data_IF_314991233325
#
_entry.id   IF_314991233325
#
_cell.length_a   1.000
_cell.length_b   1.000
_cell.length_c   1.000
_cell.angle_alpha   90.00
_cell.angle_beta   90.00
_cell.angle_gamma   90.00
#
_symmetry.space_group_name_H-M   'P 1'
#
loop_
_entity.id
_entity.type
_entity.pdbx_description
1 polymer ?
#
# COMPACT_ATOMS: atom_id res chain seq x y z
N UNK A 1 -19.18 7.88 21.35
CA UNK A 1 -18.76 6.62 21.46
C UNK A 1 -17.25 6.79 20.79
N UNK A 2 -16.39 6.38 21.59
CA UNK A 2 -15.04 5.97 21.59
C UNK A 2 -14.73 4.32 21.24
N UNK A 3 -15.22 4.02 20.66
CA UNK A 3 -15.04 2.18 19.42
C UNK A 3 -13.88 1.78 19.96
N UNK A 4 -13.80 0.54 20.33
CA UNK A 4 -12.22 -0.05 20.41
C UNK A 4 -11.92 -0.64 19.09
N UNK A 5 -10.97 -0.34 18.67
CA UNK A 5 -10.65 -0.40 17.29
C UNK A 5 -9.90 -1.65 16.86
N UNK A 6 -9.32 -2.26 17.70
CA UNK A 6 -8.58 -3.42 17.83
C UNK A 6 -9.07 -4.89 18.34
N UNK A 7 -9.33 -5.72 17.85
CA UNK A 7 -9.83 -7.20 18.18
C UNK A 7 -8.75 -8.41 18.20
N UNK A 8 -8.79 -8.99 19.12
CA UNK A 8 -7.61 -9.87 19.51
C UNK A 8 -8.17 -11.16 18.95
N UNK A 9 -6.85 -11.65 18.13
CA UNK A 9 -7.56 -12.93 17.47
C UNK A 9 -6.54 -14.48 18.15
N UNK A 10 -6.35 -15.17 17.42
CA UNK A 10 -5.83 -16.65 17.92
C UNK A 10 -4.61 -16.42 17.68
N UNK A 11 -3.29 -16.85 18.70
CA UNK A 11 -2.08 -16.58 18.51
C UNK A 11 -1.42 -15.30 18.79
N UNK A 12 -2.32 -14.77 19.28
CA UNK A 12 -1.81 -12.78 19.30
C UNK A 12 -1.98 -11.74 18.10
N UNK A 13 -2.64 -12.61 16.96
CA UNK A 13 -2.83 -12.05 15.87
C UNK A 13 -4.26 -10.73 16.24
N UNK A 14 -4.01 -9.73 15.86
CA UNK A 14 -4.39 -8.33 16.09
C UNK A 14 -5.31 -7.80 14.67
N UNK A 15 -6.65 -7.52 14.60
CA UNK A 15 -6.97 -7.11 13.45
C UNK A 15 -7.80 -5.97 13.46
N UNK A 16 -8.40 -5.19 13.00
CA UNK A 16 -8.79 -4.06 12.45
C UNK A 16 -10.55 -4.15 12.32
N UNK A 17 -11.54 -3.60 13.25
CA UNK A 17 -13.02 -4.03 13.62
C UNK A 17 -13.89 -3.12 13.28
N UNK A 18 -13.35 -1.29 13.76
CA UNK A 18 -14.22 -0.50 13.35
C UNK A 18 -13.13 0.65 13.05
N UNK A 19 -12.83 0.50 12.19
CA UNK A 19 -12.15 1.64 11.15
C UNK A 19 -13.59 2.26 10.52
N UNK A 20 -13.22 3.29 9.44
CA UNK A 20 -14.14 4.08 8.63
C UNK A 20 -15.15 3.35 8.14
N UNK A 21 -14.75 1.99 7.51
CA UNK A 21 -15.28 1.03 5.96
C UNK A 21 -16.06 0.00 6.88
N UNK A 22 -15.89 -0.04 8.42
CA UNK A 22 -15.95 -1.81 8.68
C UNK A 22 -15.56 -3.08 8.09
N UNK A 23 -14.34 -3.06 8.11
CA UNK A 23 -13.88 -3.84 6.74
C UNK A 23 -14.48 -5.50 7.04
N UNK A 24 -14.28 -5.77 8.29
CA UNK A 24 -14.45 -7.39 8.94
C UNK A 24 -16.01 -7.44 8.70
N UNK A 25 -16.61 -6.90 9.47
CA UNK A 25 -18.55 -6.45 8.83
C UNK A 25 -18.32 -6.89 8.07
N UNK A 26 -18.09 -6.31 6.61
CA UNK A 26 -17.92 -5.71 5.08
C UNK A 26 -18.03 -7.98 4.64
N UNK A 27 -16.95 -8.11 5.04
CA UNK A 27 -16.47 -9.36 4.69
C UNK A 27 -17.65 -10.94 5.55
N UNK A 28 -18.19 -10.41 6.39
CA UNK A 28 -19.18 -11.19 6.99
C UNK A 28 -20.32 -10.84 6.27
N UNK A 29 -21.45 -10.27 5.65
CA UNK A 29 -22.33 -9.63 5.13
C UNK A 29 -22.32 -9.55 3.80
N UNK A 30 -23.46 -9.82 2.90
CA UNK A 30 -23.01 -9.22 1.49
C UNK A 30 -24.05 -8.08 1.56
N UNK A 31 -23.12 -7.19 1.48
CA UNK A 31 -23.24 -5.51 1.13
C UNK A 31 -23.80 -5.42 0.10
N UNK A 32 -24.62 -4.85 -0.55
CA UNK A 32 -24.82 -4.32 -2.26
C UNK A 32 -24.06 -3.26 -2.43
N UNK A 33 -23.33 -3.34 -3.37
CA UNK A 33 -21.81 -2.62 -3.53
C UNK A 33 -22.74 -1.88 -4.62
N UNK A 34 -23.27 -0.23 -4.77
CA UNK A 34 -23.99 0.18 -5.86
C UNK A 34 -22.83 1.49 -6.77
N UNK A 35 -21.66 1.21 -7.16
CA UNK A 35 -21.08 1.59 -8.71
C UNK A 35 -19.36 1.38 -7.71
N UNK A 36 -18.61 1.97 -8.93
CA UNK A 36 -16.94 2.42 -8.71
C UNK A 36 -17.06 3.63 -9.97
N UNK A 37 -16.41 4.36 -9.27
CA UNK A 37 -15.98 5.70 -10.54
C UNK A 37 -15.65 5.17 -11.79
N UNK A 38 -16.28 5.90 -12.69
CA UNK A 38 -16.00 5.62 -14.50
C UNK A 38 -14.32 5.69 -14.65
N UNK A 39 -13.85 4.73 -14.94
CA UNK A 39 -12.71 4.76 -15.27
C UNK A 39 -12.11 4.55 -16.97
N UNK A 40 -13.40 4.26 -17.82
CA UNK A 40 -13.21 4.02 -19.21
C UNK A 40 -12.24 4.71 -20.28
N UNK A 41 -12.44 5.68 -19.83
CA UNK A 41 -10.97 6.66 -20.85
C UNK A 41 -9.48 6.27 -20.03
N UNK A 42 -8.92 5.58 -19.03
CA UNK A 42 -8.20 5.35 -18.57
C UNK A 42 -7.36 3.56 -18.92
N UNK A 43 -8.63 3.12 -19.26
CA UNK A 43 -8.21 1.32 -19.40
C UNK A 43 -6.74 1.17 -19.87
N UNK A 44 -6.53 2.06 -21.30
CA UNK A 44 -5.97 1.37 -21.89
C UNK A 44 -3.92 1.41 -21.06
N UNK A 45 -4.51 2.05 -19.72
CA UNK A 45 -2.99 2.94 -19.19
C UNK A 45 -3.15 2.35 -17.57
N UNK A 46 -4.04 1.87 -17.11
CA UNK A 46 -4.37 2.39 -15.49
C UNK A 46 -4.44 0.44 -15.14
N UNK A 47 -3.77 -0.16 -13.79
CA UNK A 47 -3.73 -0.64 -13.47
C UNK A 47 -3.98 -0.73 -12.27
N UNK A 48 -5.47 -1.17 -11.42
CA UNK A 48 -5.54 -1.34 -9.92
C UNK A 48 -4.67 -2.83 -9.50
N UNK A 49 -4.38 -1.91 -8.43
CA UNK A 49 -3.92 -3.21 -7.36
C UNK A 49 -4.38 -3.06 -6.20
N UNK A 50 -5.11 -4.14 -5.67
CA UNK A 50 -5.64 -4.00 -4.66
C UNK A 50 -4.78 -5.00 -3.31
N UNK A 51 -4.74 -4.17 -2.49
CA UNK A 51 -3.88 -5.48 -1.21
C UNK A 51 -5.08 -5.71 -0.46
N UNK A 52 -5.12 -6.97 -0.18
CA UNK A 52 -6.36 -7.72 0.76
C UNK A 52 -6.47 -7.10 1.61
N UNK A 53 -7.48 -7.07 2.43
CA UNK A 53 -7.62 -6.72 3.91
C UNK A 53 -6.56 -8.30 4.84
N UNK A 54 -6.21 -7.39 5.95
CA UNK A 54 -5.61 -8.64 6.59
C UNK A 54 -6.83 -9.72 7.08
N UNK A 55 -7.31 -9.51 7.65
CA UNK A 55 -8.62 -10.74 7.87
C UNK A 55 -8.61 -11.28 6.53
N UNK A 56 -8.61 -11.46 5.35
CA UNK A 56 -8.86 -11.94 4.47
C UNK A 56 -8.04 -13.33 3.99
N UNK A 57 -6.56 -12.95 4.50
CA UNK A 57 -5.13 -13.70 4.59
C UNK A 57 -5.19 -14.34 5.65
N UNK A 58 -5.61 -13.70 6.95
CA UNK A 58 -5.05 -14.26 8.36
C UNK A 58 -6.80 -14.85 8.79
N UNK A 59 -7.45 -15.24 7.88
CA UNK A 59 -8.34 -15.40 8.31
C UNK A 59 -8.79 -16.70 9.70
N UNK A 60 -8.07 -17.88 9.11
CA UNK A 60 -8.16 -18.90 10.49
C UNK A 60 -7.34 -18.78 11.84
N UNK A 61 -6.60 -17.18 12.18
CA UNK A 61 -6.72 -16.22 12.90
C UNK A 61 -7.74 -15.97 13.83
N UNK A 62 -8.70 -15.59 12.86
CA UNK A 62 -9.56 -14.47 13.81
C UNK A 62 -10.06 -15.78 14.88
N UNK A 63 -11.64 -15.13 15.85
CA UNK A 63 -12.13 -15.90 16.67
C UNK A 63 -13.32 -16.51 15.99
N UNK A 64 -13.78 -17.75 16.34
CA UNK A 64 -14.57 -18.25 15.56
C UNK A 64 -16.13 -17.86 15.03
N UNK A 65 -16.67 -17.03 15.68
CA UNK A 65 -17.70 -16.02 15.59
C UNK A 65 -17.22 -15.19 14.20
N UNK A 66 -16.24 -15.01 13.51
CA UNK A 66 -16.12 -14.39 12.45
C UNK A 66 -15.68 -15.22 11.03
N UNK A 67 -16.54 -14.76 10.47
CA UNK A 67 -16.42 -15.61 9.05
C UNK A 67 -16.13 -14.66 8.16
N UNK A 68 -15.23 -14.95 7.05
CA UNK A 68 -14.85 -14.38 5.91
C UNK A 68 -15.52 -15.17 4.81
N UNK A 69 -16.88 -14.28 4.39
CA UNK A 69 -17.77 -15.46 3.45
C UNK A 69 -17.59 -14.05 1.69
N UNK A 70 -17.33 -13.04 2.43
CA UNK A 70 -17.73 -11.88 0.98
C UNK A 70 -16.66 -10.86 1.13
N UNK A 71 -16.29 -10.83 -0.39
CA UNK A 71 -15.01 -9.90 -0.91
C UNK A 71 -15.92 -8.88 -1.88
N UNK A 72 -17.60 -8.48 -1.48
CA UNK A 72 -18.39 -8.01 -2.45
C UNK A 72 -17.53 -6.96 -3.49
N UNK A 73 -17.35 -5.83 -3.15
CA UNK A 73 -16.41 -4.58 -3.38
C UNK A 73 -15.63 -4.92 -4.83
N UNK A 74 -14.32 -6.09 -4.57
CA UNK A 74 -13.18 -6.36 -5.30
C UNK A 74 -14.26 -7.43 -6.48
N UNK A 75 -15.14 -8.28 -6.22
CA UNK A 75 -15.74 -8.78 -7.28
C UNK A 75 -16.57 -8.18 -8.06
N UNK A 76 -17.11 -7.02 -8.02
CA UNK A 76 -17.64 -6.13 -8.35
C UNK A 76 -16.16 -5.13 -9.35
N UNK A 77 -15.54 -5.03 -8.83
CA UNK A 77 -14.19 -3.96 -9.41
C UNK A 77 -13.40 -5.30 -10.57
N UNK A 78 -13.54 -6.59 -9.81
CA UNK A 78 -13.07 -7.82 -11.05
C UNK A 78 -14.03 -7.71 -12.13
N UNK A 79 -15.09 -7.54 -12.54
CA UNK A 79 -16.32 -7.31 -13.58
C UNK A 79 -16.06 -5.91 -14.45
N UNK A 80 -15.92 -5.70 -13.98
CA UNK A 80 -15.66 -4.08 -14.13
C UNK A 80 -14.11 -3.75 -14.93
N UNK A 81 -13.17 -3.84 -13.95
CA UNK A 81 -11.77 -3.99 -14.91
C UNK A 81 -11.08 -5.00 -15.35
N UNK A 82 -11.54 -5.90 -15.24
CA UNK A 82 -11.41 -7.33 -16.07
C UNK A 82 -9.52 -7.52 -15.86
N UNK A 83 -8.92 -7.21 -16.52
CA UNK A 83 -7.63 -7.15 -16.63
C UNK A 83 -6.62 -6.45 -16.31
N UNK A 84 -7.75 -5.17 -15.75
CA UNK A 84 -6.97 -3.79 -15.48
C UNK A 84 -7.12 -3.64 -13.77
N UNK A 85 -7.22 -4.51 -13.21
CA UNK A 85 -7.01 -5.11 -11.84
C UNK A 85 -6.32 -6.72 -11.52
N UNK A 86 -5.96 -6.07 -10.14
CA UNK A 86 -4.52 -7.59 -9.86
C UNK A 86 -5.30 -7.66 -8.53
N UNK A 87 -5.60 -8.46 -8.20
CA UNK A 87 -5.91 -9.38 -6.82
C UNK A 87 -4.47 -10.29 -6.76
N UNK A 88 -3.86 -9.88 -5.32
CA UNK A 88 -2.87 -10.76 -4.79
C UNK A 88 -3.00 -11.89 -4.15
N UNK A 89 -4.31 -11.86 -3.60
CA UNK A 89 -4.38 -12.47 -2.24
C UNK A 89 -4.29 -14.14 -2.28
N UNK A 90 -3.70 -15.04 -3.58
CA UNK A 90 -3.26 -16.36 -3.48
C UNK A 90 -2.11 -16.47 -3.88
N UNK A 91 -1.24 -15.45 -3.58
CA UNK A 91 -0.47 -15.30 -3.70
C UNK A 91 0.59 -15.31 -2.31
N UNK A 92 -0.72 -14.75 -1.44
CA UNK A 92 -0.48 -14.30 -0.08
C UNK A 92 -0.53 -15.18 1.46
N UNK A 93 -0.02 -15.63 2.23
CA UNK A 93 -0.34 -16.21 3.40
C UNK A 93 0.15 -15.25 4.61
N UNK A 94 -0.58 -15.87 6.03
CA UNK A 94 -0.46 -15.11 7.11
C UNK A 94 0.96 -14.44 7.36
N UNK A 95 2.03 -15.01 7.21
CA UNK A 95 3.54 -14.65 7.24
C UNK A 95 4.07 -13.31 6.76
N UNK A 96 2.80 -12.51 5.70
CA UNK A 96 3.09 -11.30 4.55
C UNK A 96 2.28 -10.72 5.31
N UNK A 97 1.80 -10.38 6.31
CA UNK A 97 1.22 -9.69 7.16
C UNK A 97 1.55 -9.14 8.79
N UNK A 98 1.49 -8.34 9.03
CA UNK A 98 2.48 -8.21 10.86
C UNK A 98 1.37 -8.69 11.64
N UNK A 99 2.27 -9.11 12.30
CA UNK A 99 1.18 -9.85 13.91
C UNK A 99 0.05 -8.64 14.26
N UNK A 100 0.65 -7.60 14.39
CA UNK A 100 0.20 -6.45 15.56
C UNK A 100 -0.35 -5.16 15.05
N UNK A 101 -0.26 -5.25 13.57
CA UNK A 101 -0.05 -4.29 12.27
C UNK A 101 -1.16 -4.82 11.04
N UNK A 102 -1.92 -3.18 10.87
CA UNK A 102 -2.84 -3.44 9.92
C UNK A 102 -2.18 -3.73 8.16
N UNK A 103 -0.99 -3.31 8.17
CA UNK A 103 -0.24 -3.38 6.82
C UNK A 103 0.50 -4.87 6.94
N UNK A 104 0.23 -4.91 5.29
CA UNK A 104 1.69 -5.67 5.11
C UNK A 104 2.92 -5.67 5.47
N UNK A 105 3.63 -6.93 5.23
CA UNK A 105 5.38 -6.46 5.72
C UNK A 105 6.09 -6.39 4.28
N UNK A 106 6.99 -6.26 4.59
CA UNK A 106 8.22 -5.76 3.38
C UNK A 106 7.89 -7.45 2.65
N UNK A 107 7.74 -8.08 3.26
CA UNK A 107 7.88 -9.80 2.41
C UNK A 107 6.69 -9.58 1.39
N UNK A 108 5.16 -9.67 2.06
CA UNK A 108 4.53 -9.55 1.31
C UNK A 108 4.58 -8.75 -0.13
N UNK A 109 4.64 -7.22 0.22
CA UNK A 109 4.66 -5.91 -0.40
C UNK A 109 5.60 -6.68 -1.92
N UNK A 110 6.84 -7.16 -1.25
CA UNK A 110 7.87 -7.79 -2.55
C UNK A 110 7.10 -8.46 -3.42
N UNK A 111 6.49 -9.52 -2.85
CA UNK A 111 5.76 -10.20 -3.75
C UNK A 111 4.55 -9.87 -4.71
N UNK A 112 3.58 -8.92 -4.19
CA UNK A 112 2.38 -7.61 -4.40
C UNK A 112 3.55 -6.91 -5.78
N UNK A 113 4.76 -6.74 -5.61
CA UNK A 113 5.56 -5.76 -6.37
C UNK A 113 5.78 -6.82 -7.41
N UNK A 114 6.55 -7.70 -7.45
CA UNK A 114 6.92 -8.76 -8.40
C UNK A 114 5.88 -9.10 -9.18
N UNK A 115 4.28 -9.63 -8.90
CA UNK A 115 3.49 -9.74 -9.74
C UNK A 115 2.81 -8.93 -10.36
N UNK A 116 2.95 -7.45 -9.81
CA UNK A 116 2.49 -6.18 -10.34
C UNK A 116 3.35 -5.85 -11.50
N UNK A 117 4.91 -6.18 -11.44
CA UNK A 117 5.37 -6.21 -12.59
C UNK A 117 5.49 -6.98 -13.67
N UNK A 118 5.18 -8.18 -13.67
CA UNK A 118 5.12 -9.27 -14.90
C UNK A 118 3.32 -8.52 -15.03
N UNK A 119 2.33 -8.45 -14.42
CA UNK A 119 1.16 -8.10 -14.92
C UNK A 119 1.49 -7.23 -15.90
N UNK A 120 2.44 -5.95 -15.63
CA UNK A 120 2.47 -4.62 -16.49
C UNK A 120 3.63 -4.95 -17.84
N UNK A 121 4.02 -6.23 -17.45
CA UNK A 121 5.38 -6.65 -18.75
C UNK A 121 3.98 -7.53 -19.76
N UNK A 122 3.01 -7.88 -19.61
CA UNK A 122 1.92 -8.81 -20.26
C UNK A 122 0.97 -8.14 -20.95
N UNK A 123 0.64 -7.38 -20.21
CA UNK A 123 -0.87 -6.78 -20.04
C UNK A 123 -0.44 -5.12 -20.68
N UNK A 124 0.40 -4.42 -20.53
CA UNK A 124 0.71 -2.99 -21.18
C UNK A 124 1.70 -3.29 -22.40
N UNK A 125 2.47 -4.80 -22.30
CA UNK A 125 3.50 -4.71 -23.39
C UNK A 125 4.79 -3.54 -22.91
N UNK A 126 5.02 -3.48 -21.46
CA UNK A 126 6.40 -2.86 -21.25
C UNK A 126 7.77 -3.76 -21.04
N UNK A 127 8.39 -3.18 -21.75
CA UNK A 127 9.80 -3.60 -20.71
C UNK A 127 10.34 -3.09 -19.36
N UNK A 128 10.02 -3.85 -18.43
CA UNK A 128 10.63 -2.94 -16.99
C UNK A 128 11.37 -4.34 -16.17
N UNK A 129 12.69 -3.61 -15.58
CA UNK A 129 13.54 -4.54 -15.15
C UNK A 129 13.23 -4.96 -13.49
N UNK A 130 12.93 -6.05 -13.13
CA UNK A 130 12.62 -6.38 -11.50
C UNK A 130 13.69 -5.90 -10.60
N UNK A 131 13.60 -5.31 -9.73
CA UNK A 131 15.02 -5.31 -8.98
C UNK A 131 14.76 -5.97 -7.46
N UNK A 132 15.98 -7.28 -8.12
CA UNK A 132 15.95 -7.45 -6.54
C UNK A 132 16.39 -7.24 -5.13
N UNK A 133 15.62 -7.56 -4.24
CA UNK A 133 16.39 -7.47 -2.79
C UNK A 133 16.47 -8.56 -2.00
N UNK A 134 17.15 -8.35 -0.39
CA UNK A 134 17.41 -9.31 0.28
C UNK A 134 16.65 -8.78 1.35
N UNK A 135 15.57 -9.40 1.84
CA UNK A 135 14.80 -9.19 2.78
C UNK A 135 15.93 -10.18 4.42
N UNK A 136 15.69 -9.48 5.17
CA UNK A 136 16.04 -9.72 6.69
C UNK A 136 14.88 -9.29 7.87
N UNK A 137 15.02 -10.17 8.34
CA UNK A 137 14.35 -10.18 9.53
C UNK A 137 14.83 -10.08 10.89
N UNK A 138 13.29 -8.98 11.76
CA UNK A 138 14.63 -9.46 13.20
C UNK A 138 13.23 -9.21 13.79
N UNK A 139 12.56 -9.95 15.26
CA UNK A 139 12.05 -10.44 16.27
C UNK A 139 12.46 -9.17 16.96
N UNK A 140 10.84 -8.35 17.48
CA UNK A 140 10.80 -7.28 18.21
C UNK A 140 9.71 -7.78 19.47
N UNK A 141 10.04 -6.74 20.69
CA UNK A 141 9.23 -7.19 21.55
C UNK A 141 7.80 -6.10 21.34
N UNK A 142 8.06 -5.01 20.43
CA UNK A 142 6.84 -4.35 19.79
C UNK A 142 7.63 -3.55 18.40
N UNK A 143 6.32 -4.01 17.28
CA UNK A 143 6.83 -2.83 16.22
C UNK A 143 6.48 -0.93 16.62
N UNK A 144 6.33 -1.34 17.63
CA UNK A 144 6.51 0.70 17.85
C UNK A 144 7.89 0.84 18.32
N UNK A 145 8.61 0.19 18.80
CA UNK A 145 9.80 0.47 19.42
C UNK A 145 11.00 1.31 17.76
N UNK A 146 10.12 0.59 16.43
CA UNK A 146 11.26 0.97 15.88
C UNK A 146 10.85 2.94 15.18
N UNK A 147 9.41 3.52 15.67
CA UNK A 147 8.74 4.56 15.18
C UNK A 147 9.26 5.01 13.94
N UNK A 148 8.57 3.75 13.42
CA UNK A 148 8.48 3.73 12.12
C UNK A 148 6.97 4.06 11.70
N UNK A 149 5.90 4.10 12.81
CA UNK A 149 4.60 4.18 12.33
C UNK A 149 3.98 2.75 12.17
N UNK A 150 4.87 1.72 12.92
CA UNK A 150 4.12 0.34 13.07
C UNK A 150 3.74 0.05 14.14
N UNK A 151 2.79 -1.20 13.69
CA UNK A 151 2.45 -1.90 15.31
C UNK A 151 1.08 -0.63 15.43
N UNK A 152 0.21 -1.05 14.71
CA UNK A 152 -1.10 0.63 14.69
C UNK A 152 -1.77 -0.15 15.78
N UNK A 153 -2.40 -1.52 16.03
CA UNK A 153 -3.11 -1.93 16.37
C UNK A 153 -2.91 -2.13 18.08
N UNK A 154 -1.57 -1.73 18.31
CA UNK A 154 -1.10 -1.53 20.19
C UNK A 154 -1.42 -0.28 20.36
N UNK A 155 -1.97 0.51 19.12
CA UNK A 155 -1.62 2.01 19.61
C UNK A 155 -2.81 2.35 20.87
N UNK A 156 -2.80 3.19 21.81
CA UNK A 156 -3.64 3.43 22.88
C UNK A 156 -5.23 4.15 22.10
N UNK A 157 -4.85 4.72 21.04
CA UNK A 157 -6.41 5.30 20.45
C UNK A 157 -7.19 3.94 19.85
N UNK A 158 -6.05 2.75 19.20
CA UNK A 158 -6.93 2.11 18.62
C UNK A 158 -7.48 0.63 19.39
N UNK A 159 -6.60 0.32 20.60
CA UNK A 159 -6.74 -0.56 21.26
C UNK A 159 -7.60 -0.59 22.89
N UNK A 160 -7.86 1.46 23.28
CA UNK A 160 -8.45 1.79 24.09
C UNK A 160 -7.27 0.87 26.09
N UNK A 161 -8.45 0.37 26.50
CA UNK A 161 -7.87 -0.61 27.33
C UNK A 161 -8.25 -2.01 27.25
N UNK A 162 -8.27 -2.48 26.26
CA UNK A 162 -7.91 -3.56 25.73
C UNK A 162 -6.32 -4.13 26.25
N UNK A 163 -6.54 -5.07 26.83
CA UNK A 163 -5.41 -5.73 27.45
C UNK A 163 -4.64 -6.69 26.33
N UNK A 164 -3.49 -6.40 25.64
CA UNK A 164 -2.87 -7.27 24.70
C UNK A 164 -1.90 -8.34 25.25
N UNK A 165 -2.29 -9.77 25.10
CA UNK A 165 -1.51 -10.50 25.42
C UNK A 165 0.33 -10.62 25.56
N UNK A 166 0.45 -10.14 23.63
CA UNK A 166 1.65 -10.02 23.57
C UNK A 166 1.95 -8.93 22.44
N UNK A 167 3.01 -8.40 22.43
CA UNK A 167 2.92 -7.32 21.28
C UNK A 167 4.28 -7.57 20.37
N UNK A 168 4.66 -8.93 20.64
CA UNK A 168 5.96 -9.24 20.02
C UNK A 168 5.47 -9.61 18.39
N UNK A 169 6.60 -9.33 18.19
CA UNK A 169 6.22 -8.97 15.82
C UNK A 169 7.67 -9.37 15.29
N UNK A 170 7.80 -9.85 13.95
CA UNK A 170 8.78 -10.07 13.05
C UNK A 170 9.07 -8.82 12.18
N UNK A 171 10.18 -7.89 12.56
CA UNK A 171 10.16 -7.09 11.94
C UNK A 171 10.73 -7.42 9.98
N UNK A 172 10.43 -7.08 9.29
CA UNK A 172 10.99 -7.41 7.91
C UNK A 172 11.46 -6.31 7.17
N UNK A 173 12.92 -6.42 6.77
CA UNK A 173 13.34 -4.97 6.11
C UNK A 173 14.76 -5.32 5.25
N UNK A 174 15.29 -4.85 4.17
CA UNK A 174 16.29 -4.70 3.77
C UNK A 174 17.02 -3.66 3.40
N UNK A 175 18.80 -3.76 3.32
CA UNK A 175 19.17 -2.53 2.54
C UNK A 175 19.93 -2.32 1.70
N UNK A 176 19.04 -3.06 0.75
CA UNK A 176 19.19 -2.72 -0.38
C UNK A 176 18.53 -1.46 -1.29
N UNK A 177 17.34 -0.76 -0.30
CA UNK A 177 16.44 0.24 -0.44
C UNK A 177 16.86 1.41 1.15
N UNK A 178 16.60 2.91 0.06
CA UNK A 178 17.15 3.90 1.26
C UNK A 178 15.58 3.96 1.73
N UNK A 179 15.89 4.09 3.29
CA UNK A 179 14.54 4.61 3.97
C UNK A 179 13.69 5.88 3.65
N UNK A 180 12.72 5.45 2.88
CA UNK A 180 11.66 6.34 2.89
C UNK A 180 11.16 7.31 3.54
N UNK A 181 10.98 7.01 5.28
CA UNK A 181 10.86 7.91 6.12
C UNK A 181 12.29 8.45 6.50
N UNK A 182 12.50 9.29 6.25
CA UNK A 182 14.10 9.75 6.63
C UNK A 182 13.56 11.65 6.73
N UNK A 183 14.26 11.44 7.63
CA UNK A 183 14.87 13.24 8.10
C UNK A 183 15.42 14.15 7.32
N UNK A 184 15.40 13.90 5.73
CA UNK A 184 16.38 14.35 4.84
C UNK A 184 15.89 14.23 3.35
N UNK A 185 15.55 15.13 2.89
CA UNK A 185 15.35 14.95 1.06
C UNK A 185 16.75 13.64 0.28
N UNK A 186 16.64 12.88 0.00
CA UNK A 186 17.40 12.09 -0.31
C UNK A 186 17.76 12.26 -1.88
N UNK A 187 18.91 13.08 -2.35
CA UNK A 187 19.57 13.11 -3.53
C UNK A 187 20.40 12.29 -3.25
N UNK A 188 20.53 10.94 -3.09
CA UNK A 188 21.38 10.03 -4.57
C UNK A 188 22.01 10.45 -6.20
N UNK A 189 23.21 10.18 -6.09
CA UNK A 189 23.79 10.38 -7.73
C UNK A 189 22.66 9.53 -8.74
N UNK A 190 21.64 8.69 -8.22
CA UNK A 190 21.09 8.32 -9.23
C UNK A 190 19.81 8.60 -8.92
N UNK A 191 19.05 8.62 -7.99
CA UNK A 191 16.98 9.05 -8.10
C UNK A 191 17.65 10.82 -7.10
N UNK A 192 16.87 11.31 -7.95
CA UNK A 192 16.34 13.05 -7.73
C UNK A 192 14.90 12.80 -7.07
N UNK A 193 14.36 13.27 -5.98
CA UNK A 193 13.25 13.45 -5.31
C UNK A 193 12.81 14.96 -5.34
N UNK A 194 11.95 15.57 -5.80
CA UNK A 194 11.05 16.95 -5.84
C UNK A 194 10.01 16.71 -4.91
N UNK A 195 9.54 17.77 -3.81
CA UNK A 195 8.07 17.90 -3.56
C UNK A 195 7.53 18.52 -4.66
N UNK A 196 6.36 18.69 -5.23
CA UNK A 196 5.15 19.37 -6.05
C UNK A 196 3.87 19.48 -5.20
N UNK A 197 3.36 20.69 -5.33
CA UNK A 197 2.01 21.00 -4.85
C UNK A 197 0.87 20.04 -5.72
N UNK A 198 -0.16 20.70 -5.83
CA UNK A 198 -1.25 19.75 -6.85
C UNK A 198 -1.43 20.26 -7.98
N UNK A 199 -0.67 21.75 -8.59
CA UNK A 199 -0.29 22.18 -9.29
C UNK A 199 0.59 21.69 -10.11
N UNK A 200 1.55 21.17 -9.60
CA UNK A 200 2.72 20.41 -9.80
C UNK A 200 3.86 21.41 -10.10
N UNK A 201 3.75 22.25 -9.32
CA UNK A 201 4.81 23.22 -9.52
C UNK A 201 5.99 23.08 -8.03
N UNK A 202 7.07 22.84 -7.94
CA UNK A 202 7.92 22.81 -7.34
C UNK A 202 8.49 23.41 -6.23
N UNK A 203 8.07 22.72 -5.02
CA UNK A 203 8.17 23.22 -3.37
C UNK A 203 9.00 22.65 -2.77
N UNK A 204 9.80 21.82 -3.51
CA UNK A 204 11.02 21.60 -2.23
C UNK A 204 11.87 22.28 -2.05
N UNK A 205 12.49 21.95 -0.77
CA UNK A 205 12.90 22.92 0.27
C UNK A 205 14.05 21.88 0.92
N UNK A 206 15.28 22.64 0.21
CA UNK A 206 16.45 21.67 0.93
C UNK A 206 16.63 21.37 2.54
N UNK A 207 16.07 21.38 3.32
CA UNK A 207 16.09 21.33 4.49
C UNK A 207 14.60 20.51 4.95
N UNK A 208 13.71 20.24 3.97
CA UNK A 208 12.10 19.41 4.33
C UNK A 208 13.14 17.96 4.40
N UNK A 209 11.93 17.81 5.42
CA UNK A 209 11.75 16.12 6.00
C UNK A 209 10.75 15.60 5.14
N UNK A 210 10.59 14.38 4.35
CA UNK A 210 9.42 13.81 3.45
C UNK A 210 8.77 12.70 5.02
N UNK A 211 8.14 13.31 5.73
CA UNK A 211 6.60 12.78 6.46
C UNK A 211 5.81 12.51 6.35
N UNK A 212 5.33 12.30 7.19
CA UNK A 212 3.40 11.82 6.62
C UNK A 212 2.81 13.04 5.78
N UNK A 213 2.86 14.35 6.93
CA UNK A 213 2.30 15.46 6.19
C UNK A 213 2.55 15.99 5.10
N UNK A 214 3.96 15.78 4.24
CA UNK A 214 4.22 15.80 3.30
C UNK A 214 3.92 15.05 2.19
N UNK A 215 3.74 13.42 2.57
CA UNK A 215 3.79 12.61 1.48
C UNK A 215 2.14 12.82 1.46
N UNK A 216 0.94 13.15 2.30
CA UNK A 216 -0.58 13.15 2.42
C UNK A 216 -1.03 14.54 1.70
N UNK A 217 -0.06 15.70 1.91
CA UNK A 217 -0.76 17.07 0.98
C UNK A 217 0.28 17.41 -0.32
N UNK A 218 0.98 16.75 -0.78
CA UNK A 218 1.92 17.09 -1.78
C UNK A 218 1.98 15.91 -2.50
N UNK A 219 2.32 16.02 -3.92
CA UNK A 219 3.33 15.07 -4.99
C UNK A 219 4.52 14.89 -4.70
N UNK A 220 5.17 13.70 -4.83
CA UNK A 220 6.44 13.43 -4.80
C UNK A 220 6.44 12.64 -6.33
N UNK A 221 7.66 13.74 -6.81
CA UNK A 221 8.16 13.02 -7.83
C UNK A 221 9.68 12.42 -8.00
N UNK A 222 10.07 11.37 -7.89
CA UNK A 222 11.24 10.85 -8.44
C UNK A 222 11.48 10.90 -9.78
N UNK A 223 12.66 11.21 -10.08
CA UNK A 223 13.71 10.70 -11.50
C UNK A 223 14.98 10.08 -11.17
N UNK A 224 14.81 8.50 -11.80
CA UNK A 224 15.58 7.81 -12.03
C UNK A 224 16.77 7.53 -13.11
N UNK A 225 17.93 8.43 -13.02
CA UNK A 225 18.83 8.64 -14.15
C UNK A 225 19.29 7.34 -14.83
N UNK A 226 19.08 6.02 -13.97
CA UNK A 226 19.93 5.35 -14.34
C UNK A 226 19.06 4.04 -14.87
N UNK A 227 17.69 4.52 -14.87
CA UNK A 227 16.32 3.22 -15.13
C UNK A 227 16.80 3.48 -16.88
N UNK A 228 16.16 1.69 -16.91
CA UNK A 228 16.89 1.21 -18.46
C UNK A 228 15.37 1.64 -19.47
N UNK A 229 13.81 1.65 -18.51
CA UNK A 229 12.77 2.08 -19.31
C UNK A 229 13.14 3.42 -19.18
N UNK A 230 11.90 4.73 -20.27
CA UNK A 230 11.43 5.24 -20.16
C UNK A 230 10.24 5.72 -19.94
N UNK A 231 9.72 5.18 -19.10
CA UNK A 231 7.87 5.18 -18.10
C UNK A 231 7.71 6.53 -17.58
N UNK A 232 6.88 7.10 -17.70
CA UNK A 232 6.53 8.14 -16.81
C UNK A 232 5.17 7.84 -16.33
N UNK A 233 5.02 7.60 -15.19
CA UNK A 233 4.09 6.83 -14.22
C UNK A 233 3.67 7.77 -12.89
N UNK A 234 2.24 7.91 -12.75
CA UNK A 234 1.29 7.92 -11.90
C UNK A 234 1.13 6.68 -11.13
N UNK A 235 0.89 7.26 -9.41
CA UNK A 235 0.99 6.14 -8.21
C UNK A 235 0.38 6.79 -7.51
N UNK A 236 -1.10 6.39 -7.91
CA UNK A 236 -2.41 6.54 -6.23
C UNK A 236 -2.10 5.74 -5.46
N UNK A 237 -1.85 5.87 -4.38
CA UNK A 237 -1.51 4.87 -3.05
C UNK A 237 -2.52 5.27 -1.33
N UNK A 238 -2.11 4.37 -1.13
CA UNK A 238 -2.54 4.74 0.53
C UNK A 238 -1.47 3.92 1.39
N UNK A 239 -1.71 4.09 2.70
CA UNK A 239 -0.07 3.50 3.27
C UNK A 239 0.31 2.56 3.37
N UNK A 240 -0.48 1.42 2.30
CA UNK A 240 0.35 0.14 2.19
C UNK A 240 1.28 0.06 1.61
N UNK A 241 1.35 0.90 0.85
CA UNK A 241 2.69 0.98 -0.33
C UNK A 241 3.89 1.69 0.40
N UNK A 242 3.95 2.39 1.04
CA UNK A 242 5.13 2.86 1.90
C UNK A 242 5.84 2.34 1.98
N UNK A 243 6.09 1.06 2.60
CA UNK A 243 7.54 0.62 2.52
C UNK A 243 8.27 -0.37 1.03
N UNK A 244 7.60 0.03 0.05
CA UNK A 244 7.96 -0.58 -1.43
C UNK A 244 7.97 0.94 -2.42
N UNK A 245 7.73 2.07 -1.71
CA UNK A 245 8.18 3.42 -2.57
C UNK A 245 9.34 3.64 -3.15
N UNK A 246 10.65 3.30 -2.61
CA UNK A 246 12.06 3.22 -2.79
C UNK A 246 12.19 2.11 -4.21
N UNK A 247 11.50 1.19 -3.85
CA UNK A 247 11.03 0.29 -5.02
C UNK A 247 11.13 0.46 -6.47
N UNK A 248 9.70 1.29 -6.44
CA UNK A 248 9.01 1.57 -7.45
C UNK A 248 9.60 2.35 -7.97
N UNK A 249 10.45 3.80 -6.93
CA UNK A 249 11.50 4.62 -7.57
C UNK A 249 12.60 4.26 -8.26
N UNK A 250 13.12 2.85 -8.27
CA UNK A 250 14.11 2.43 -8.95
C UNK A 250 13.75 1.46 -10.20
N UNK A 251 12.40 1.15 -10.42
CA UNK A 251 12.01 0.56 -11.22
C UNK A 251 11.51 1.30 -12.33
N UNK A 252 10.95 2.80 -12.29
CA UNK A 252 10.46 3.32 -13.53
C UNK A 252 11.29 4.42 -13.57
N UNK A 253 11.70 5.06 -14.98
CA UNK A 253 12.12 6.55 -14.69
C UNK A 253 11.97 7.67 -14.12
N UNK A 254 10.16 8.07 -14.03
CA UNK A 254 9.74 8.67 -13.79
C UNK A 254 8.60 8.43 -13.00
N UNK A 255 8.04 8.92 -11.67
CA UNK A 255 7.44 8.53 -10.67
C UNK A 255 6.41 9.32 -10.44
N UNK A 256 5.45 9.96 -10.01
CA UNK A 256 4.69 10.78 -9.25
C UNK A 256 3.96 10.11 -8.43
N UNK A 257 4.01 10.29 -6.90
CA UNK A 257 3.22 8.89 -5.86
C UNK A 257 2.38 10.38 -5.72
N UNK A 258 1.04 9.73 -5.50
CA UNK A 258 -0.07 10.86 -5.54
C UNK A 258 -0.73 10.15 -3.75
N UNK A 259 -0.57 10.25 -2.71
CA UNK A 259 -1.33 9.66 -1.60
C UNK A 259 -3.11 10.23 -1.72
N UNK A 260 -4.01 9.83 -2.53
CA UNK A 260 -5.26 10.40 -3.05
C UNK A 260 -5.76 8.95 -3.83
N UNK A 261 -7.17 9.08 -3.81
CA UNK A 261 -7.65 8.59 -4.79
C UNK A 261 -7.66 8.89 -6.30
N UNK A 262 -7.77 8.37 -7.21
CA UNK A 262 -7.59 8.56 -8.82
C UNK A 262 -8.01 10.16 -9.09
N UNK A 263 -6.45 10.48 -9.49
CA UNK A 263 -7.47 12.26 -9.55
C UNK A 263 -6.95 13.08 -11.26
N UNK A 264 -8.13 12.69 -11.96
CA UNK A 264 -8.27 13.06 -13.54
C UNK A 264 -7.46 14.11 -13.85
N UNK A 265 -7.56 15.23 -13.12
CA UNK A 265 -7.09 16.64 -12.94
C UNK A 265 -5.31 16.28 -13.37
N UNK A 266 -4.70 15.58 -12.32
CA UNK A 266 -3.46 15.18 -12.12
C UNK A 266 -2.60 14.45 -13.30
N UNK A 267 -3.40 13.42 -13.79
CA UNK A 267 -2.92 12.73 -14.71
C UNK A 267 -3.29 13.24 -15.96
N UNK A 268 -4.70 14.01 -16.41
CA UNK A 268 -4.43 15.17 -17.85
C UNK A 268 -3.37 16.16 -17.57
N UNK A 269 -3.13 16.72 -16.66
CA UNK A 269 -1.78 17.22 -16.73
C UNK A 269 -0.22 16.65 -16.52
N UNK A 270 -0.25 15.41 -15.63
CA UNK A 270 1.13 14.78 -16.68
C UNK A 270 1.39 13.95 -17.58
N UNK A 271 0.06 13.66 -17.98
CA UNK A 271 0.21 12.83 -19.31
C UNK A 271 1.19 11.35 -18.82
N UNK A 272 0.82 10.50 -18.27
CA UNK A 272 1.73 9.34 -17.67
C UNK A 272 1.38 8.31 -18.85
N UNK A 273 2.38 7.76 -19.23
CA UNK A 273 2.53 6.44 -19.74
C UNK A 273 1.61 5.09 -19.06
N UNK A 274 2.04 4.67 -17.42
CA UNK A 274 0.80 4.29 -17.07
C UNK A 274 0.19 4.91 -15.35
N UNK A 275 -0.37 4.18 -15.57
CA UNK A 275 -1.44 4.91 -13.94
C UNK A 275 -1.52 3.72 -13.29
N UNK A 276 -0.85 3.37 -12.06
CA UNK A 276 -0.80 2.73 -11.04
C UNK A 276 -1.54 3.27 -9.58
N UNK A 277 -2.99 2.62 -9.47
CA UNK A 277 -4.02 2.70 -8.00
C UNK A 277 -3.38 1.43 -6.99
N UNK A 278 -2.21 1.46 -6.50
CA UNK A 278 -2.47 0.90 -5.36
C UNK A 278 -3.54 1.19 -4.31
N UNK A 279 -4.44 0.33 -3.31
CA UNK A 279 -5.52 0.29 -2.70
C UNK A 279 -5.78 -0.63 -1.71
N UNK A 280 -5.93 -0.76 -0.29
CA UNK A 280 -6.35 -1.75 0.39
C UNK A 280 -7.57 -1.87 0.02
N UNK A 281 -8.60 -3.19 0.03
CA UNK A 281 -9.53 -3.51 0.00
C UNK A 281 -10.91 -2.80 0.39
N UNK A 282 -10.63 -2.80 1.74
CA UNK A 282 -11.64 -1.98 2.20
C UNK A 282 -11.86 -0.32 2.40
N UNK A 283 -10.64 0.37 1.34
CA UNK A 283 -11.26 1.34 0.82
C UNK A 283 -12.10 0.92 -0.37
N UNK A 284 -12.30 0.10 -1.37
CA UNK A 284 -13.24 0.15 -2.36
C UNK A 284 -14.46 0.08 -1.97
N UNK A 285 -15.20 1.82 -2.78
CA UNK A 285 -16.18 2.76 -2.45
C UNK A 285 -16.57 3.20 -3.78
#
# INVERSE_FOLDING_TARGET
MNKVKTLIGKDNYLFLINDSNNSLYKHQVNNNFQGMANYSKFLDKLLFIVFPDKECICKDYLPDEYKINYRTELTYYKNELKNNILDPTLLLDHTDYFKTDTHMNLKGLYKVYIQTLEHLKVHFNVSIDSICIHILEKKLSSLCNLGLGLGDLTWPQNKQDLMIPSREDTYYYTNDLFPFYCRKLYNSTEITINILNYKLENITEDDKIIDWNTLSKDVVLSVNEKCTNNLNVIIFYDSFLIHIIPLLMKTFKRCHFCKCTINTHLINKINPDLILNFKVERFLN
#
